data_IF_241779967567
#
_entry.id   IF_241779967567
#
_cell.length_a   1.000
_cell.length_b   1.000
_cell.length_c   1.000
_cell.angle_alpha   90.00
_cell.angle_beta   90.00
_cell.angle_gamma   90.00
#
_symmetry.space_group_name_H-M   'P 1'
#
loop_
_entity.id
_entity.type
_entity.pdbx_description
1 polymer ?
#
# COMPACT_ATOMS: atom_id res chain seq x y z
N UNK A 1 -21.95 -7.98 0.17
CA UNK A 1 -20.84 -8.53 1.68
C UNK A 1 -19.89 -7.14 0.74
N UNK A 2 -20.01 -6.35 2.13
CA UNK A 2 -19.27 -4.94 2.08
C UNK A 2 -17.97 -5.73 2.27
N UNK A 3 -17.37 -5.25 0.46
CA UNK A 3 -15.36 -5.79 0.40
C UNK A 3 -15.25 -4.73 1.22
N UNK A 4 -14.44 -4.84 2.02
CA UNK A 4 -13.41 -3.84 2.60
C UNK A 4 -11.94 -4.18 2.73
N UNK A 5 -11.60 -3.00 2.05
CA UNK A 5 -10.17 -3.34 2.26
C UNK A 5 -9.44 -2.66 3.28
N UNK A 6 -8.49 -3.70 4.04
CA UNK A 6 -7.50 -2.71 5.33
C UNK A 6 -5.88 -2.58 5.18
N UNK A 7 -5.58 -1.72 5.34
CA UNK A 7 -4.08 -1.06 4.45
C UNK A 7 -3.75 -0.33 5.44
N UNK A 8 -2.22 0.34 4.69
CA UNK A 8 -1.54 1.07 5.40
C UNK A 8 -1.57 2.51 4.09
N UNK A 9 -1.80 3.53 4.28
CA UNK A 9 -1.42 4.85 3.78
C UNK A 9 0.28 5.33 3.98
N UNK A 10 1.19 5.43 2.92
CA UNK A 10 2.15 5.91 2.93
C UNK A 10 2.31 7.18 2.30
N UNK A 11 2.86 8.21 3.45
CA UNK A 11 2.67 9.44 3.55
C UNK A 11 4.25 10.37 3.06
N UNK A 12 4.46 11.55 2.78
CA UNK A 12 5.72 11.89 2.45
C UNK A 12 6.65 11.35 1.21
N UNK A 13 6.33 10.47 0.48
CA UNK A 13 6.65 10.12 -0.38
C UNK A 13 6.92 10.57 -1.81
N UNK A 14 8.89 10.25 -1.92
CA UNK A 14 9.34 11.01 -3.02
C UNK A 14 8.21 10.86 -4.72
N UNK A 15 8.95 11.45 -5.43
CA UNK A 15 8.14 11.73 -6.95
C UNK A 15 8.84 10.18 -7.16
N UNK A 16 10.43 10.12 -6.78
CA UNK A 16 10.95 9.13 -7.61
C UNK A 16 10.34 7.92 -6.96
N UNK A 17 10.47 7.54 -5.85
CA UNK A 17 9.60 6.52 -5.01
C UNK A 17 8.57 6.31 -5.82
N UNK A 18 7.44 7.43 -6.04
CA UNK A 18 6.21 6.98 -7.13
C UNK A 18 6.39 6.39 -8.13
N UNK A 19 6.75 6.69 -8.64
CA UNK A 19 7.62 6.03 -10.22
C UNK A 19 7.96 4.71 -9.83
N UNK A 20 9.07 4.51 -9.26
CA UNK A 20 9.59 3.05 -8.87
C UNK A 20 8.59 2.50 -8.81
N UNK A 21 7.39 2.58 -7.57
CA UNK A 21 6.23 1.35 -7.88
C UNK A 21 5.35 1.29 -8.99
N UNK A 22 5.22 2.56 -9.46
CA UNK A 22 4.89 2.58 -10.81
C UNK A 22 5.31 1.68 -11.58
N UNK A 23 6.34 1.83 -12.09
CA UNK A 23 6.87 0.51 -13.16
C UNK A 23 7.30 -0.20 -12.44
N UNK A 24 7.03 -1.04 -11.06
CA UNK A 24 7.22 -2.47 -10.62
C UNK A 24 6.02 -2.94 -10.76
N UNK A 25 4.59 -1.88 -10.25
CA UNK A 25 3.30 -2.21 -10.67
C UNK A 25 2.94 -2.62 -12.08
N UNK A 26 3.40 -1.51 -12.63
CA UNK A 26 2.85 -1.59 -14.41
C UNK A 26 2.94 -2.79 -14.85
N UNK A 27 1.66 -2.95 -15.41
CA UNK A 27 1.23 -4.07 -16.91
C UNK A 27 0.37 -4.80 -16.51
N UNK A 28 -0.24 -5.06 -14.82
CA UNK A 28 -1.04 -6.03 -14.43
C UNK A 28 -2.22 -5.45 -14.02
N UNK A 29 -2.22 -3.94 -13.39
CA UNK A 29 -2.65 -2.88 -12.69
C UNK A 29 -2.85 -1.58 -12.70
N UNK A 30 -3.84 -1.54 -12.83
CA UNK A 30 -4.16 0.31 -13.03
C UNK A 30 -4.52 1.02 -11.88
N UNK A 31 -3.65 2.45 -11.91
CA UNK A 31 -3.58 3.09 -10.95
C UNK A 31 -5.03 3.98 -11.00
N UNK A 32 -5.72 4.09 -9.89
CA UNK A 32 -6.75 4.36 -10.02
C UNK A 32 -6.66 5.83 -8.75
N UNK A 33 -7.74 6.99 -8.79
CA UNK A 33 -7.32 8.17 -7.73
C UNK A 33 -8.58 7.69 -6.88
N UNK A 34 -8.41 7.64 -5.78
CA UNK A 34 -9.73 7.45 -4.59
C UNK A 34 -9.80 8.08 -3.25
N UNK A 35 -10.65 8.88 -3.20
CA UNK A 35 -10.50 9.36 -1.34
C UNK A 35 -10.60 8.10 0.03
N UNK A 36 -9.81 8.93 0.11
CA UNK A 36 -9.56 7.88 1.64
C UNK A 36 -9.38 8.42 3.11
N UNK A 37 -10.54 7.71 3.45
CA UNK A 37 -10.99 8.35 5.28
C UNK A 37 -9.83 7.96 6.12
N UNK A 38 -9.15 8.65 6.58
CA UNK A 38 -8.07 8.37 7.71
C UNK A 38 -8.50 8.91 8.99
N UNK A 39 -8.72 8.10 9.80
CA UNK A 39 -9.01 8.09 11.18
C UNK A 39 -7.64 8.58 11.76
N UNK A 40 -7.09 10.20 12.60
CA UNK A 40 -6.23 10.29 13.40
C UNK A 40 -6.60 9.63 15.11
N UNK A 41 -4.88 9.82 15.66
CA UNK A 41 -5.06 9.54 16.88
C UNK A 41 -5.91 9.59 17.65
N UNK A 42 -6.33 11.46 17.47
CA UNK A 42 -7.36 12.23 18.68
C UNK A 42 -8.76 12.07 17.95
N UNK A 43 -9.16 11.14 17.43
CA UNK A 43 -10.26 10.57 17.22
C UNK A 43 -10.82 11.64 15.74
N UNK A 44 -10.16 12.59 15.25
CA UNK A 44 -10.62 13.05 13.92
C UNK A 44 -10.20 12.67 12.87
N UNK A 45 -11.09 12.76 11.68
CA UNK A 45 -10.96 12.21 10.36
C UNK A 45 -10.65 13.26 9.26
N UNK A 46 -9.26 12.74 8.66
CA UNK A 46 -9.42 13.34 7.70
C UNK A 46 -9.50 12.72 6.39
N UNK A 47 -10.07 13.66 4.67
CA UNK A 47 -9.92 13.24 3.79
C UNK A 47 -8.90 13.13 2.91
N UNK A 48 -8.27 12.48 2.69
CA UNK A 48 -7.23 12.72 1.15
C UNK A 48 -7.41 11.93 0.02
N UNK A 49 -6.73 12.44 -1.02
CA UNK A 49 -6.65 11.73 -2.48
C UNK A 49 -5.44 11.25 -2.12
N UNK A 50 -5.28 9.06 -2.84
CA UNK A 50 -4.82 8.19 -2.23
C UNK A 50 -4.73 7.74 -4.30
N UNK A 51 -3.58 6.98 -4.34
CA UNK A 51 -3.68 6.39 -5.56
C UNK A 51 -3.73 4.62 -5.16
N UNK A 52 -4.31 4.01 -6.07
CA UNK A 52 -4.68 2.56 -5.67
C UNK A 52 -4.31 1.98 -6.76
N UNK A 53 -3.62 0.78 -6.82
CA UNK A 53 -3.21 0.26 -8.10
C UNK A 53 -4.55 -1.37 -7.86
N UNK A 54 -5.10 -1.23 -8.91
CA UNK A 54 -6.61 -1.82 -9.17
C UNK A 54 -5.60 -3.48 -9.88
N UNK A 55 -6.36 -4.39 -9.81
CA UNK A 55 -6.27 -5.72 -11.27
C UNK A 55 -6.86 -5.33 -12.33
N UNK A 56 -5.88 -5.05 -13.34
CA UNK A 56 -7.28 -4.52 -14.50
C UNK A 56 -6.87 -6.44 -15.60
N UNK A 57 -6.94 -7.25 -15.16
CA UNK A 57 -6.84 -8.61 -15.88
C UNK A 57 -8.18 -9.33 -15.54
N UNK A 58 -8.02 -10.82 -15.64
CA UNK A 58 -9.19 -11.64 -15.89
C UNK A 58 -9.06 -11.80 -13.81
N UNK A 59 -10.42 -11.93 -13.66
CA UNK A 59 -10.76 -12.50 -12.45
C UNK A 59 -10.34 -13.48 -12.20
N UNK A 60 -10.53 -14.41 -12.88
CA UNK A 60 -9.67 -16.31 -12.89
C UNK A 60 -8.30 -15.95 -12.59
N UNK A 61 -7.34 -15.12 -12.58
CA UNK A 61 -5.86 -15.13 -11.86
C UNK A 61 -5.60 -14.74 -11.09
N UNK A 62 -6.91 -14.08 -10.47
CA UNK A 62 -6.59 -13.94 -8.55
C UNK A 62 -6.81 -15.22 -8.06
N UNK A 63 -5.91 -15.15 -6.80
CA UNK A 63 -6.19 -15.87 -5.96
C UNK A 63 -7.33 -15.20 -4.65
N UNK A 64 -8.57 -16.20 -4.63
CA UNK A 64 -9.69 -16.15 -3.87
C UNK A 64 -9.11 -15.60 -2.71
N UNK A 65 -10.06 -14.58 -2.00
CA UNK A 65 -9.58 -14.30 -0.60
C UNK A 65 -9.63 -15.17 0.59
N UNK A 66 -10.39 -15.99 0.39
CA UNK A 66 -10.57 -17.15 1.60
C UNK A 66 -9.33 -17.82 1.38
N UNK A 67 -8.64 -18.66 0.32
CA UNK A 67 -7.34 -19.06 0.11
C UNK A 67 -6.36 -18.44 0.31
N UNK A 68 -6.14 -17.15 -0.04
CA UNK A 68 -5.31 -16.19 0.94
C UNK A 68 -5.40 -14.79 1.26
N UNK A 69 -6.17 -14.84 2.36
CA UNK A 69 -6.19 -13.39 3.21
C UNK A 69 -5.15 -13.04 3.94
N UNK A 70 -4.63 -11.92 3.79
CA UNK A 70 -3.64 -11.24 4.31
C UNK A 70 -3.98 -10.46 5.32
N UNK A 71 -3.45 -9.92 6.55
CA UNK A 71 -3.23 -8.79 7.21
C UNK A 71 -2.30 -7.32 7.02
N UNK A 72 -2.31 -6.95 6.93
CA UNK A 72 -1.33 -5.61 7.18
C UNK A 72 -0.34 -5.88 8.02
N UNK A 73 -1.00 -6.44 9.49
CA UNK A 73 -0.11 -6.80 10.39
C UNK A 73 0.91 -7.83 9.94
N UNK A 74 0.69 -8.97 8.89
CA UNK A 74 1.04 -10.22 8.49
C UNK A 74 3.05 -9.29 7.81
N UNK A 75 2.38 -8.35 7.16
CA UNK A 75 3.48 -7.60 6.00
C UNK A 75 4.27 -6.80 7.05
N UNK A 76 3.94 -6.24 8.00
CA UNK A 76 4.58 -5.42 9.02
C UNK A 76 5.47 -6.42 9.79
N UNK A 77 5.16 -7.47 10.15
CA UNK A 77 6.02 -8.58 10.79
C UNK A 77 6.94 -9.35 9.73
N UNK A 78 6.95 -9.04 8.21
CA UNK A 78 7.77 -9.93 7.30
C UNK A 78 8.94 -9.57 7.51
N UNK A 79 9.91 -10.43 7.96
CA UNK A 79 11.55 -9.84 7.45
C UNK A 79 11.68 -8.93 6.28
N UNK A 80 10.99 -9.12 5.34
CA UNK A 80 11.62 -8.31 3.99
C UNK A 80 10.96 -6.97 4.47
N UNK A 81 10.00 -6.24 5.08
CA UNK A 81 9.40 -5.31 5.69
C UNK A 81 10.54 -4.58 6.37
N UNK A 82 10.73 -6.05 7.82
CA UNK A 82 11.41 -5.52 8.79
C UNK A 82 13.17 -4.69 8.35
N UNK A 83 13.34 -5.62 7.26
CA UNK A 83 14.77 -5.00 6.47
C UNK A 83 14.52 -3.85 5.96
N UNK A 84 13.59 -3.69 4.88
CA UNK A 84 13.74 -2.22 4.74
C UNK A 84 13.45 -1.00 5.25
N UNK A 85 12.59 -1.47 6.52
CA UNK A 85 12.40 -0.44 7.73
C UNK A 85 14.21 0.15 7.98
N UNK A 86 14.41 -1.29 8.38
CA UNK A 86 16.30 -0.45 8.65
C UNK A 86 17.06 0.10 7.82
N UNK A 87 17.03 -0.33 6.56
CA UNK A 87 17.87 0.22 5.57
C UNK A 87 17.50 1.72 5.42
N UNK A 88 16.35 2.09 5.24
CA UNK A 88 15.38 3.62 5.19
C UNK A 88 16.06 3.84 6.56
N UNK A 89 16.04 3.64 7.87
CA UNK A 89 16.58 4.77 8.61
C UNK A 89 17.63 4.48 8.82
N UNK A 90 18.80 3.91 8.21
CA UNK A 90 20.30 4.07 8.41
C UNK A 90 20.93 5.29 7.12
N UNK A 91 19.74 5.14 6.00
CA UNK A 91 19.57 6.30 5.00
C UNK A 91 19.77 7.62 5.37
N UNK A 92 18.43 7.59 6.60
CA UNK A 92 18.07 8.88 7.43
C UNK A 92 19.38 9.65 7.88
N UNK A 93 19.61 8.82 8.69
CA UNK A 93 20.49 8.89 9.52
C UNK A 93 21.97 9.87 9.07
N UNK A 94 22.42 9.28 7.72
CA UNK A 94 23.55 9.86 6.70
C UNK A 94 22.93 11.25 6.32
N UNK A 95 22.20 11.69 6.15
CA UNK A 95 21.54 13.11 5.90
C UNK A 95 21.92 14.21 6.84
#
# INVERSE_FOLDING_TARGET
PRDEVHGMLVFGMLDSQRRAIHAFENGMFDLRRVDVQVELRDGSTITHEAGVYVWSQEETKLVPPEERRWSPSDLMQSEWFLANIALARAEEEQL
#
